data_IF_788517939679
#
_entry.id   IF_788517939679
#
_cell.length_a   1.000
_cell.length_b   1.000
_cell.length_c   1.000
_cell.angle_alpha   90.00
_cell.angle_beta   90.00
_cell.angle_gamma   90.00
#
_symmetry.space_group_name_H-M   'P 1'
#
loop_
_entity.id
_entity.type
_entity.pdbx_description
1 polymer ?
#
# COMPACT_ATOMS: atom_id res chain seq x y z
N UNK A 1 0.00 -12.69 1.16
CA UNK A 1 1.14 -12.72 1.04
C UNK A 1 1.21 -11.66 2.39
N UNK A 2 2.51 -11.80 3.29
CA UNK A 2 2.59 -10.83 4.34
C UNK A 2 3.66 -9.84 4.12
N UNK A 3 3.39 -8.32 4.18
CA UNK A 3 4.25 -7.41 4.14
C UNK A 3 4.48 -6.23 5.11
N UNK A 4 5.62 -6.98 5.45
CA UNK A 4 6.69 -5.90 6.88
C UNK A 4 7.54 -5.02 6.54
N UNK A 5 7.71 -3.95 7.01
CA UNK A 5 8.67 -2.91 6.67
C UNK A 5 9.51 -3.16 7.45
N UNK A 6 11.25 -3.06 6.91
CA UNK A 6 12.39 -2.81 7.53
C UNK A 6 12.77 -2.00 8.26
N UNK A 7 14.24 -1.34 7.83
CA UNK A 7 15.00 -0.45 8.42
C UNK A 7 14.04 1.05 7.98
N UNK A 8 13.55 0.82 6.55
CA UNK A 8 12.82 2.06 6.08
C UNK A 8 10.99 1.00 5.40
N UNK A 9 10.52 1.77 4.83
CA UNK A 9 9.16 1.08 4.32
C UNK A 9 9.74 0.01 3.70
N UNK A 10 9.35 -1.17 3.45
CA UNK A 10 9.46 -2.46 2.53
C UNK A 10 8.81 -1.71 1.06
N UNK A 11 10.29 -2.01 0.49
CA UNK A 11 9.71 -1.36 -1.53
C UNK A 11 8.90 -2.70 -1.89
N UNK A 12 8.76 -3.82 -1.16
CA UNK A 12 7.75 -4.67 -1.70
C UNK A 12 6.56 -4.16 -1.43
N UNK A 13 5.72 -3.42 -0.68
CA UNK A 13 4.31 -3.25 -1.30
C UNK A 13 3.62 -3.55 -2.43
N UNK A 14 4.34 -2.36 -3.16
CA UNK A 14 3.77 -2.42 -4.28
C UNK A 14 3.62 -3.35 -5.30
N UNK A 15 5.12 -4.17 -5.71
CA UNK A 15 4.90 -5.39 -6.63
C UNK A 15 4.09 -6.06 -5.77
N UNK A 16 3.83 -6.25 -4.07
CA UNK A 16 3.29 -7.29 -3.73
C UNK A 16 1.74 -7.06 -4.36
N UNK A 17 1.20 -5.88 -4.41
CA UNK A 17 -0.26 -5.57 -4.80
C UNK A 17 -0.46 -5.63 -5.73
N UNK A 18 0.39 -5.95 -7.17
CA UNK A 18 0.66 -5.58 -8.72
C UNK A 18 0.51 -7.40 -8.60
N UNK A 19 0.83 -8.02 -7.84
CA UNK A 19 0.90 -9.53 -7.91
C UNK A 19 -0.59 -10.17 -8.21
N UNK A 20 -1.59 -9.66 -7.42
CA UNK A 20 -2.62 -9.84 -7.67
C UNK A 20 -3.49 -11.15 -6.61
N UNK A 21 -2.57 -10.87 -5.41
CA UNK A 21 -2.26 -11.86 -4.38
C UNK A 21 -3.13 -11.09 -2.79
N UNK A 22 -4.17 -11.25 -2.41
CA UNK A 22 -4.40 -11.16 -0.61
C UNK A 22 -3.72 -10.91 0.14
N UNK A 23 -2.58 -9.07 0.23
CA UNK A 23 -1.80 -8.73 0.81
C UNK A 23 -2.27 -8.69 2.58
N UNK A 24 -1.22 -9.22 3.66
CA UNK A 24 -1.37 -9.07 4.68
C UNK A 24 -0.80 -7.79 5.40
N UNK A 25 -1.03 -6.96 5.73
CA UNK A 25 0.12 -5.87 5.69
C UNK A 25 0.09 -5.27 7.14
N UNK A 26 1.44 -5.37 8.04
CA UNK A 26 1.38 -5.14 9.22
C UNK A 26 1.57 -3.87 9.81
N UNK A 27 0.85 -2.99 10.35
CA UNK A 27 0.94 -1.67 10.81
C UNK A 27 2.37 -0.99 11.11
N UNK A 28 2.46 0.09 10.20
CA UNK A 28 4.02 0.42 10.19
C UNK A 28 3.59 1.97 10.51
N UNK A 29 4.66 2.96 11.11
CA UNK A 29 4.62 4.60 10.81
C UNK A 29 5.34 4.89 9.67
N UNK A 30 5.80 3.92 8.48
CA UNK A 30 6.74 4.47 7.74
C UNK A 30 5.92 4.82 6.07
N UNK A 31 5.94 5.65 5.71
CA UNK A 31 5.08 5.92 4.31
C UNK A 31 5.47 5.81 3.15
N UNK A 32 5.35 5.53 2.04
CA UNK A 32 5.37 5.69 1.02
C UNK A 32 4.38 6.68 0.03
N UNK A 33 5.03 7.26 -1.14
CA UNK A 33 3.79 8.61 -1.46
C UNK A 33 2.61 8.15 -1.98
N UNK A 34 2.28 7.09 -2.52
CA UNK A 34 0.91 6.41 -2.73
C UNK A 34 0.53 6.00 -1.01
N UNK A 35 1.05 5.50 -0.19
CA UNK A 35 0.08 4.86 0.98
C UNK A 35 -0.85 5.72 1.46
N UNK A 36 -1.21 7.19 1.21
CA UNK A 36 -2.46 7.59 1.68
C UNK A 36 -3.66 7.24 0.59
N UNK A 37 -3.59 6.85 -0.05
CA UNK A 37 -4.62 5.54 -1.06
C UNK A 37 -4.75 4.61 -0.77
N UNK A 38 -3.76 3.38 0.29
CA UNK A 38 -4.31 2.37 0.75
C UNK A 38 -5.31 2.76 2.13
N UNK A 39 -6.53 1.89 1.88
CA UNK A 39 -7.36 1.73 2.44
C UNK A 39 -7.83 -0.09 3.61
N UNK A 40 -7.61 0.52 4.60
CA UNK A 40 -7.54 -1.06 5.65
C UNK A 40 -8.87 -2.11 4.77
N UNK A 41 -9.28 -3.27 4.52
CA UNK A 41 -10.01 -4.39 4.58
C UNK A 41 -10.69 -3.80 3.06
N UNK A 42 -10.19 -3.08 2.26
CA UNK A 42 -10.45 -2.50 0.68
C UNK A 42 -9.53 -2.97 -0.20
N UNK A 43 -8.01 -2.55 0.33
CA UNK A 43 -6.74 -2.95 -0.66
C UNK A 43 -5.93 -3.66 -0.13
N UNK A 44 -6.17 -4.10 1.49
CA UNK A 44 -4.93 -4.90 2.17
C UNK A 44 -5.75 -5.59 3.64
N UNK A 45 -5.47 -6.73 4.07
CA UNK A 45 -5.90 -7.43 5.16
C UNK A 45 -5.13 -6.25 6.57
N UNK A 46 -4.96 -5.46 7.30
CA UNK A 46 -4.16 -4.88 8.03
C UNK A 46 -3.97 -6.25 9.06
N UNK A 47 -2.68 -5.66 10.21
CA UNK A 47 -1.98 -6.60 11.06
C UNK A 47 -1.60 -5.74 12.07
N UNK A 48 -1.65 -5.33 13.30
CA UNK A 48 -1.01 -5.23 14.21
C UNK A 48 0.51 -4.93 14.09
N UNK A 49 0.62 -3.87 14.24
CA UNK A 49 2.12 -3.52 14.43
C UNK A 49 2.95 -4.09 15.52
N UNK A 50 2.54 -4.67 16.36
CA UNK A 50 3.60 -5.80 17.26
C UNK A 50 2.36 -7.11 17.37
N UNK A 51 2.20 -7.26 15.86
CA UNK A 51 1.85 -9.19 15.36
C UNK A 51 0.96 -9.74 16.04
N UNK A 52 0.22 -8.98 16.93
CA UNK A 52 -1.09 -10.05 18.30
C UNK A 52 -2.07 -10.70 17.96
N UNK A 53 -2.52 -9.58 16.21
CA UNK A 53 -3.62 -10.04 15.84
C UNK A 53 -3.25 -10.99 14.29
N UNK A 54 -2.27 -10.97 14.00
CA UNK A 54 -1.59 -11.97 12.84
C UNK A 54 -2.28 -13.19 12.75
N UNK A 55 -2.55 -13.81 13.70
CA UNK A 55 -2.74 -15.16 13.62
C UNK A 55 -4.53 -15.73 13.78
N UNK A 56 -5.34 -14.66 13.93
CA UNK A 56 -6.57 -13.96 13.97
C UNK A 56 -6.74 -13.76 12.38
N UNK A 57 -5.86 -12.81 11.95
CA UNK A 57 -6.40 -12.70 10.19
C UNK A 57 -5.90 -13.78 9.46
N UNK A 58 -4.98 -14.62 9.46
CA UNK A 58 -4.54 -15.65 8.62
C UNK A 58 -6.21 -16.30 8.72
N UNK A 59 -6.70 -16.98 9.92
CA UNK A 59 -7.65 -17.97 10.46
C UNK A 59 -8.71 -16.92 9.66
N UNK A 60 -8.90 -15.63 9.26
CA UNK A 60 -9.73 -14.86 9.06
C UNK A 60 -9.66 -15.16 7.33
N UNK A 61 -8.53 -14.99 6.91
CA UNK A 61 -8.48 -15.22 5.04
C UNK A 61 -8.91 -16.46 4.79
N UNK A 62 -8.38 -17.51 5.99
CA UNK A 62 -8.90 -19.11 5.16
C UNK A 62 -10.49 -19.37 5.44
N UNK A 63 -11.46 -18.43 6.53
CA UNK A 63 -12.89 -18.75 6.16
C UNK A 63 -13.83 -17.55 5.80
N UNK A 64 -12.82 -16.64 4.83
CA UNK A 64 -13.79 -15.96 3.83
C UNK A 64 -12.56 -15.23 2.62
N UNK A 65 -12.34 -16.92 1.69
CA UNK A 65 -11.76 -16.89 0.14
C UNK A 65 -12.25 -15.66 -0.67
N UNK A 66 -13.43 -15.42 -1.00
CA UNK A 66 -14.05 -14.43 -1.82
C UNK A 66 -13.79 -12.97 -1.47
N UNK A 67 -13.50 -12.89 -0.24
CA UNK A 67 -13.28 -11.55 0.60
C UNK A 67 -12.04 -11.15 0.32
N UNK A 68 -11.21 -12.33 0.59
CA UNK A 68 -9.58 -11.67 -0.09
C UNK A 68 -9.34 -11.94 -1.23
N UNK A 69 -10.16 -12.40 -2.64
CA UNK A 69 -10.02 -12.26 -4.02
C UNK A 69 -10.19 -10.84 -3.86
N UNK A 70 -11.49 -10.42 -3.45
CA UNK A 70 -11.96 -8.70 -3.87
C UNK A 70 -11.15 -7.88 -3.15
N UNK A 71 -10.42 -8.01 -1.88
CA UNK A 71 -9.37 -7.15 -1.32
C UNK A 71 -7.97 -7.38 -2.34
N UNK A 72 -7.75 -8.42 -2.66
CA UNK A 72 -6.83 -8.59 -3.70
C UNK A 72 -6.90 -8.06 -5.24
N UNK A 73 -8.30 -8.09 -5.58
CA UNK A 73 -8.72 -7.29 -7.32
C UNK A 73 -8.28 -5.77 -6.73
N UNK A 74 -8.87 -4.92 -5.99
CA UNK A 74 -8.93 -3.92 -5.31
C UNK A 74 -7.46 -3.30 -5.45
N UNK A 75 -6.56 -4.33 -4.25
CA UNK A 75 -5.15 -3.74 -4.09
C UNK A 75 -4.48 -3.60 -5.55
N UNK A 76 -5.01 -5.16 -6.03
CA UNK A 76 -3.90 -4.84 -7.62
C UNK A 76 -4.32 -3.26 -8.62
N UNK A 77 -5.75 -3.40 -8.62
CA UNK A 77 -6.22 -2.32 -9.75
C UNK A 77 -5.64 -0.80 -8.80
N UNK A 78 -5.31 -0.71 -7.47
CA UNK A 78 -4.88 0.74 -6.67
C UNK A 78 -3.43 0.73 -7.07
N UNK A 79 -2.48 -0.68 -7.11
CA UNK A 79 -1.23 -0.34 -7.70
C UNK A 79 -1.22 -0.24 -9.03
N UNK A 80 -1.95 -0.51 -10.07
CA UNK A 80 -1.90 -0.63 -11.41
C UNK A 80 -1.91 1.19 -11.67
N UNK A 81 -3.10 1.76 -11.32
CA UNK A 81 -3.39 2.99 -10.68
C UNK A 81 -2.52 4.10 -10.58
N UNK A 82 -1.31 3.42 -9.67
CA UNK A 82 -0.13 4.41 -8.90
C UNK A 82 0.95 4.29 -10.07
N UNK A 83 0.88 2.96 -10.74
CA UNK A 83 2.15 2.79 -11.75
C UNK A 83 1.97 3.73 -12.60
N UNK A 84 0.65 3.94 -13.36
CA UNK A 84 0.24 4.71 -14.43
C UNK A 84 0.13 6.11 -14.21
N UNK A 85 0.08 6.54 -12.67
CA UNK A 85 0.10 8.24 -12.72
C UNK A 85 1.48 8.32 -12.19
N UNK A 86 2.28 7.79 -12.27
CA UNK A 86 3.67 8.15 -11.62
C UNK A 86 4.51 9.24 -12.42
N UNK A 87 3.97 9.61 -13.66
CA UNK A 87 5.05 10.32 -14.27
C UNK A 87 4.23 11.83 -13.64
N UNK A 88 2.95 11.87 -13.88
CA UNK A 88 1.77 13.26 -13.09
C UNK A 88 2.42 13.00 -12.03
N UNK A 89 2.67 12.66 -11.32
CA UNK A 89 2.82 12.49 -9.97
C UNK A 89 3.99 13.07 -9.59
N UNK A 90 4.97 12.58 -10.33
CA UNK A 90 6.53 13.38 -10.63
C UNK A 90 6.50 14.74 -10.96
N UNK A 91 5.72 14.73 -11.61
CA UNK A 91 5.84 16.22 -12.35
C UNK A 91 5.43 16.93 -11.71
N UNK A 92 3.51 16.94 -10.79
CA UNK A 92 3.46 17.90 -9.92
C UNK A 92 4.41 18.46 -8.61
N UNK A 93 4.91 16.67 -7.68
CA UNK A 93 5.91 17.33 -7.22
C UNK A 93 6.75 18.38 -7.24
N UNK A 94 7.60 17.87 -8.66
CA UNK A 94 8.86 19.15 -9.10
C UNK A 94 8.69 20.53 -9.43
N UNK A 95 6.93 20.80 -9.64
CA UNK A 95 6.51 22.07 -9.81
C UNK A 95 5.56 22.74 -8.91
N UNK A 96 5.61 21.95 -7.82
CA UNK A 96 5.70 22.43 -6.52
C UNK A 96 6.62 22.53 -5.25
N UNK A 97 7.77 22.04 -5.90
CA UNK A 97 9.06 22.22 -5.10
C UNK A 97 9.43 23.38 -5.30
N UNK A 98 9.64 23.73 -6.93
CA UNK A 98 9.48 24.77 -7.79
C UNK A 98 9.48 26.42 -7.37
N UNK A 99 7.68 26.14 -6.84
CA UNK A 99 7.19 27.42 -6.81
C UNK A 99 7.36 27.55 -5.06
N UNK A 100 7.62 26.80 -4.38
CA UNK A 100 7.90 26.70 -2.84
C UNK A 100 9.36 27.07 -2.85
N UNK A 101 10.87 26.68 -3.93
CA UNK A 101 12.02 27.37 -3.18
C UNK A 101 12.48 27.61 -4.16
N UNK A 102 12.51 27.65 -5.26
CA UNK A 102 13.13 28.14 -6.65
C UNK A 102 12.58 29.82 -7.12
N UNK A 103 11.38 29.81 -7.10
CA UNK A 103 10.45 31.08 -7.29
C UNK A 103 11.33 32.31 -6.82
N UNK A 104 11.51 33.32 -7.51
CA UNK A 104 12.09 34.20 -6.79
C UNK A 104 11.06 35.23 -6.59
N UNK A 105 10.98 35.84 -5.05
CA UNK A 105 10.19 36.52 -4.24
C UNK A 105 9.41 37.77 -4.78
#
# INVERSE_FOLDING_TARGET
MIEIDGNVNSWGLLWKLLSGSCVLRVGSPRRQWYHHRLQPWVHVVPVAADLADLNQQLHWCVRHPDACEAIALAGQRLAQQVVADLGDTLAAACLAYGERWLAPG
#
